data_IF_561495732349
#
_entry.id   IF_561495732349
#
_cell.length_a   1.000
_cell.length_b   1.000
_cell.length_c   1.000
_cell.angle_alpha   90.00
_cell.angle_beta   90.00
_cell.angle_gamma   90.00
#
_symmetry.space_group_name_H-M   'P 1'
#
loop_
_entity.id
_entity.type
_entity.pdbx_description
1 polymer ?
#
# COMPACT_ATOMS: atom_id res chain seq x y z
N UNK A 1 -8.19 -1.00 -1.58
CA UNK A 1 -6.78 -0.57 -1.97
C UNK A 1 -6.22 -1.57 -2.21
N UNK A 2 -5.48 -1.61 -3.59
CA UNK A 2 -4.19 -2.55 -3.88
C UNK A 2 -2.48 -2.41 -4.10
N UNK A 3 -2.36 -2.86 -3.51
CA UNK A 3 -0.87 -2.85 -3.06
C UNK A 3 -0.45 -4.25 -3.31
N UNK A 4 0.87 -4.50 -3.96
CA UNK A 4 1.80 -5.53 -4.31
C UNK A 4 2.74 -6.41 -2.83
N UNK A 5 2.08 -7.93 -3.00
CA UNK A 5 2.72 -8.59 -1.87
C UNK A 5 3.85 -8.14 -1.64
N UNK A 6 3.98 -8.00 -0.10
CA UNK A 6 5.93 -7.62 0.78
C UNK A 6 6.68 -8.40 0.18
N UNK A 7 7.19 -8.57 -0.73
CA UNK A 7 8.33 -9.85 -0.74
C UNK A 7 9.61 -9.05 -0.86
N UNK A 8 10.90 -9.78 -0.89
CA UNK A 8 11.99 -9.04 -1.04
C UNK A 8 12.52 -8.99 -2.89
N UNK A 9 11.82 -9.62 -3.63
CA UNK A 9 11.96 -9.31 -4.89
C UNK A 9 11.00 -8.19 -5.23
N UNK A 10 9.66 -7.86 -4.55
CA UNK A 10 8.97 -7.07 -5.13
C UNK A 10 9.65 -5.41 -4.79
N UNK A 11 10.52 -5.60 -3.79
CA UNK A 11 11.95 -4.15 -3.14
C UNK A 11 12.76 -4.46 -4.54
N UNK A 12 13.38 -5.13 -4.79
CA UNK A 12 14.05 -5.41 -6.31
C UNK A 12 13.40 -4.83 -7.25
N UNK A 13 12.67 -5.13 -7.45
CA UNK A 13 11.93 -4.56 -9.00
C UNK A 13 11.75 -3.14 -8.91
N UNK A 14 11.15 -2.85 -7.92
CA UNK A 14 10.64 -1.11 -7.41
C UNK A 14 12.37 -0.60 -7.47
N UNK A 15 13.22 -0.41 -6.49
CA UNK A 15 14.42 -0.50 -6.73
C UNK A 15 15.19 0.03 -7.88
N UNK A 16 14.99 -1.26 -9.05
CA UNK A 16 15.49 -0.95 -10.19
C UNK A 16 14.38 -0.66 -10.69
N UNK A 17 12.92 0.09 -11.37
CA UNK A 17 12.45 1.03 -11.46
C UNK A 17 12.58 2.23 -11.49
N UNK A 18 12.85 2.53 -10.51
CA UNK A 18 13.55 3.87 -9.50
C UNK A 18 15.31 4.37 -9.85
N UNK A 19 15.64 3.31 -9.96
CA UNK A 19 17.24 3.40 -11.09
C UNK A 19 17.07 3.64 -12.25
N UNK A 20 16.03 2.85 -13.34
CA UNK A 20 15.88 3.12 -14.51
C UNK A 20 14.93 4.66 -14.91
N UNK A 21 14.25 5.11 -14.37
CA UNK A 21 13.92 6.44 -13.95
C UNK A 21 14.69 7.68 -13.41
N UNK A 22 15.22 7.20 -12.61
CA UNK A 22 17.07 8.02 -12.47
C UNK A 22 17.87 8.15 -13.17
N UNK A 23 18.10 7.25 -14.21
CA UNK A 23 18.59 7.14 -15.65
C UNK A 23 17.97 8.20 -15.89
N UNK A 24 16.66 7.68 -16.50
CA UNK A 24 16.07 8.66 -17.39
C UNK A 24 15.69 10.03 -17.08
N UNK A 25 16.49 10.77 -16.10
CA UNK A 25 16.43 11.94 -15.37
C UNK A 25 14.98 12.34 -15.08
N UNK A 26 14.36 11.62 -14.99
CA UNK A 26 12.88 11.67 -14.15
C UNK A 26 12.92 11.65 -12.78
N UNK A 27 12.47 12.87 -11.89
CA UNK A 27 12.28 12.86 -10.84
C UNK A 27 11.17 12.48 -9.88
N UNK A 28 11.14 10.80 -10.50
CA UNK A 28 9.92 10.22 -10.16
C UNK A 28 10.29 9.23 -8.85
N UNK A 29 10.32 8.98 -7.47
CA UNK A 29 10.85 8.11 -6.52
C UNK A 29 10.00 7.02 -5.99
N UNK A 30 9.68 6.26 -6.13
CA UNK A 30 8.80 4.91 -5.84
C UNK A 30 9.12 4.41 -4.10
N UNK A 31 8.00 5.27 -3.85
CA UNK A 31 8.29 4.98 -1.92
C UNK A 31 7.35 3.71 -2.11
N UNK A 32 8.68 2.61 -1.25
CA UNK A 32 7.41 1.23 -1.10
C UNK A 32 7.41 1.21 0.45
N UNK A 33 6.03 1.23 0.76
CA UNK A 33 5.54 1.08 2.19
C UNK A 33 5.80 -0.42 2.46
N UNK A 34 5.72 -1.02 4.10
CA UNK A 34 4.82 -2.44 4.43
C UNK A 34 3.76 -2.27 4.29
N UNK A 35 2.84 -3.23 3.62
CA UNK A 35 1.05 -3.20 3.74
C UNK A 35 0.78 -3.37 5.00
N UNK A 36 1.47 -3.44 6.20
CA UNK A 36 0.77 -3.62 7.72
C UNK A 36 1.06 -1.65 8.12
N UNK A 37 1.86 -1.13 7.58
CA UNK A 37 1.93 0.13 7.80
C UNK A 37 1.27 1.20 6.79
N UNK A 38 0.89 0.46 5.87
CA UNK A 38 -0.59 1.29 5.49
C UNK A 38 -1.43 0.86 5.93
N UNK A 39 -2.16 -0.36 6.36
CA UNK A 39 -3.37 -0.63 6.89
C UNK A 39 -3.32 -0.19 8.34
N UNK A 40 -2.41 0.33 9.18
CA UNK A 40 -2.59 0.64 10.15
C UNK A 40 -1.92 2.45 10.41
N UNK A 41 -1.65 3.09 9.25
CA UNK A 41 -1.91 4.40 8.83
C UNK A 41 -3.23 4.92 8.44
N UNK A 42 -4.01 3.64 7.74
CA UNK A 42 -5.39 4.21 7.22
C UNK A 42 -6.36 3.68 8.87
N UNK A 43 -6.33 3.10 9.20
CA UNK A 43 -6.98 2.43 10.63
C UNK A 43 -6.85 3.80 11.45
N UNK A 44 -5.49 4.43 11.88
CA UNK A 44 -5.72 5.49 12.70
C UNK A 44 -6.35 7.02 11.50
N UNK A 45 -6.61 7.09 10.91
CA UNK A 45 -7.48 8.11 9.91
C UNK A 45 -8.97 7.48 9.89
N UNK A 46 -9.23 6.62 10.93
CA UNK A 46 -10.65 5.96 10.97
C UNK A 46 -11.11 5.21 9.94
N UNK A 47 -10.68 4.85 8.78
CA UNK A 47 -10.77 3.64 8.15
C UNK A 47 -10.41 2.40 8.61
N UNK A 48 -11.25 1.41 8.66
CA UNK A 48 -11.11 -0.03 9.37
C UNK A 48 -11.10 -0.90 8.27
N UNK A 49 -10.25 -1.76 8.61
CA UNK A 49 -9.97 -2.93 7.25
C UNK A 49 -10.78 -3.73 7.73
N UNK A 50 -11.92 -3.99 6.25
CA UNK A 50 -13.28 -4.79 6.21
C UNK A 50 -12.53 -6.53 5.55
N UNK A 51 -11.51 -6.13 4.77
CA UNK A 51 -11.40 -7.64 3.99
C UNK A 51 -9.41 -7.37 3.62
N UNK A 52 -9.17 -8.52 3.63
CA UNK A 52 -7.99 -8.46 3.25
C UNK A 52 -7.76 -9.31 2.43
N UNK A 53 -7.71 -9.81 1.08
CA UNK A 53 -7.18 -10.59 0.13
C UNK A 53 -6.40 -10.17 -0.36
N UNK A 54 -5.40 -11.32 0.05
CA UNK A 54 -3.61 -12.13 -0.56
C UNK A 54 -4.06 -12.81 -1.62
N UNK A 55 -3.07 -12.65 -2.37
CA UNK A 55 -3.20 -12.83 -4.17
C UNK A 55 -1.50 -13.10 -3.66
N UNK A 56 -1.69 -14.17 -5.00
CA UNK A 56 0.10 -14.28 -4.99
C UNK A 56 1.30 -13.54 -5.23
N UNK A 57 0.75 -12.39 -6.19
CA UNK A 57 1.58 -11.40 -6.40
C UNK A 57 0.80 -9.76 -5.52
N UNK A 58 -0.29 -9.95 -6.11
CA UNK A 58 -0.89 -8.86 -5.67
C UNK A 58 -2.06 -8.71 -3.73
N UNK A 59 -2.03 -7.77 -3.21
CA UNK A 59 -3.00 -7.44 -2.14
C UNK A 59 -3.81 -6.49 -2.10
N UNK A 60 -5.23 -6.76 -2.05
CA UNK A 60 -6.56 -5.78 -1.87
C UNK A 60 -7.28 -6.02 -0.80
N UNK A 61 -6.94 -4.92 0.03
CA UNK A 61 -7.43 -4.72 1.08
C UNK A 61 -8.72 -3.15 0.92
N UNK A 62 -9.98 -4.30 1.16
CA UNK A 62 -11.10 -3.39 1.21
C UNK A 62 -11.07 -2.36 2.99
N UNK A 63 -11.08 -1.38 2.62
CA UNK A 63 -11.30 -0.29 4.19
C UNK A 63 -12.73 0.31 3.91
N UNK A 64 -13.25 0.31 4.96
CA UNK A 64 -14.62 1.06 4.95
C UNK A 64 -14.47 1.98 6.55
N UNK A 65 -14.79 3.16 5.92
CA UNK A 65 -14.95 4.82 6.11
C UNK A 65 -15.35 4.41 8.23
N UNK A 66 -15.03 4.31 9.07
CA UNK A 66 -15.61 4.51 10.28
C UNK A 66 -16.25 5.79 10.19
N UNK A 67 -17.11 6.65 9.90
CA UNK A 67 -17.91 7.31 10.11
C UNK A 67 -18.69 6.79 11.05
N UNK A 68 -18.25 7.39 12.55
CA UNK A 68 -18.91 7.23 13.88
C UNK A 68 -20.12 8.08 13.71
N UNK A 69 -21.48 7.02 13.30
CA UNK A 69 -22.98 7.53 13.59
C UNK A 69 -23.10 7.83 14.82
N UNK A 70 -23.00 9.38 15.28
CA UNK A 70 -23.91 9.59 16.50
C UNK A 70 -25.16 8.73 16.40
N UNK A 71 -24.99 8.23 17.76
CA UNK A 71 -26.43 7.57 18.27
C UNK A 71 -27.44 8.61 18.38
N UNK A 72 -28.26 8.58 17.88
CA UNK A 72 -29.88 9.37 17.98
C UNK A 72 -30.48 9.18 19.54
#
# INVERSE_FOLDING_TARGET
MSFPKERWWTRAVISLGDLALRVARQQFQVFLHPPDKILATAERHGLKTVSNKTSFFWEVASLRRTIAVPAK
#
